data_IF_333583686699
#
_entry.id   IF_333583686699
#
_cell.length_a   1.000
_cell.length_b   1.000
_cell.length_c   1.000
_cell.angle_alpha   90.00
_cell.angle_beta   90.00
_cell.angle_gamma   90.00
#
_symmetry.space_group_name_H-M   'P 1'
#
loop_
_entity.id
_entity.type
_entity.pdbx_description
1 polymer ?
#
# COMPACT_ATOMS: atom_id res chain seq x y z
N UNK A 1 -14.40 -10.49 -5.49
CA UNK A 1 -14.30 -9.92 -4.64
C UNK A 1 -15.23 -8.96 -4.84
N UNK A 2 -16.22 -8.52 -4.06
CA UNK A 2 -17.68 -7.82 -3.90
C UNK A 2 -17.28 -6.33 -3.48
N UNK A 3 -16.31 -5.54 -4.35
CA UNK A 3 -15.83 -4.26 -3.94
C UNK A 3 -16.84 -3.40 -3.22
N UNK A 4 -18.50 -3.58 -2.99
CA UNK A 4 -19.38 -3.56 -3.11
C UNK A 4 -19.68 -4.35 -1.36
N UNK A 5 -19.12 -5.22 -0.80
CA UNK A 5 -18.58 -5.28 0.47
C UNK A 5 -17.75 -4.26 1.39
N UNK A 6 -16.59 -4.33 0.79
CA UNK A 6 -15.91 -3.10 1.69
C UNK A 6 -16.26 -1.80 1.42
N UNK A 7 -16.99 -1.12 0.53
CA UNK A 7 -17.61 0.21 0.23
C UNK A 7 -18.43 0.11 1.45
N UNK A 8 -19.43 -0.77 1.39
CA UNK A 8 -20.39 -0.75 2.77
C UNK A 8 -19.93 -0.72 4.28
N UNK A 9 -18.87 -1.48 4.29
CA UNK A 9 -18.19 -1.20 5.76
C UNK A 9 -17.80 -0.02 6.42
N UNK A 10 -16.98 0.19 4.75
CA UNK A 10 -16.45 1.89 4.83
C UNK A 10 -17.19 2.93 5.30
N UNK A 11 -18.33 3.23 4.58
CA UNK A 11 -19.66 3.90 4.94
C UNK A 11 -20.29 3.77 6.69
N UNK A 12 -20.34 2.33 6.64
CA UNK A 12 -20.98 2.28 7.97
C UNK A 12 -19.71 2.14 9.37
N UNK A 13 -18.47 2.17 9.17
CA UNK A 13 -17.40 2.53 10.50
C UNK A 13 -17.32 4.14 10.25
N UNK A 14 -17.55 4.96 9.21
CA UNK A 14 -17.51 6.44 9.14
C UNK A 14 -18.86 7.00 9.63
N UNK A 15 -20.11 6.23 9.50
CA UNK A 15 -21.11 7.09 10.30
C UNK A 15 -20.76 6.41 11.88
N UNK A 16 -20.12 5.45 12.23
CA UNK A 16 -20.22 5.23 13.76
C UNK A 16 -19.11 6.16 14.07
N UNK A 17 -18.08 6.42 13.19
CA UNK A 17 -17.23 7.26 13.71
C UNK A 17 -17.68 9.00 14.48
N UNK A 18 -18.46 9.08 13.13
CA UNK A 18 -19.45 10.75 13.13
C UNK A 18 -20.14 10.31 14.12
N UNK A 19 -21.23 8.77 14.44
CA UNK A 19 -22.24 9.18 15.67
C UNK A 19 -21.14 9.78 16.92
N UNK A 20 -19.74 8.85 16.67
CA UNK A 20 -19.26 9.22 18.47
C UNK A 20 -18.36 10.60 18.29
N UNK A 21 -18.08 11.53 17.48
CA UNK A 21 -17.71 12.21 17.66
C UNK A 21 -18.52 13.70 18.18
N UNK A 22 -19.94 13.37 18.44
CA UNK A 22 -20.55 14.42 18.75
C UNK A 22 -19.94 14.55 20.59
N UNK A 23 -19.58 13.38 21.41
CA UNK A 23 -19.29 13.40 22.36
C UNK A 23 -17.82 14.36 23.21
N UNK A 24 -17.03 14.51 22.50
CA UNK A 24 -15.98 15.74 22.99
C UNK A 24 -15.20 15.25 23.53
N UNK A 25 -15.01 13.70 23.40
CA UNK A 25 -13.57 12.73 23.58
C UNK A 25 -12.97 12.35 22.29
N UNK A 26 -11.89 12.06 22.14
CA UNK A 26 -10.73 11.78 21.51
C UNK A 26 -10.80 9.76 21.05
N UNK A 27 -12.08 9.25 21.96
CA UNK A 27 -12.43 7.96 21.37
C UNK A 27 -12.87 7.81 19.77
N UNK A 28 -13.43 9.29 19.49
CA UNK A 28 -14.40 9.10 18.14
C UNK A 28 -12.91 9.10 16.49
N UNK A 29 -11.65 9.60 17.33
CA UNK A 29 -10.63 9.44 16.36
C UNK A 29 -9.85 8.32 16.30
N UNK A 30 -9.87 7.87 17.58
CA UNK A 30 -9.32 6.15 18.19
C UNK A 30 -9.93 4.91 17.29
N UNK A 31 -11.69 5.55 17.26
CA UNK A 31 -12.32 4.19 16.61
C UNK A 31 -12.39 4.59 15.34
N UNK A 32 -12.42 5.89 14.67
CA UNK A 32 -12.44 5.97 13.08
C UNK A 32 -10.92 5.21 12.69
N UNK A 33 -9.56 5.53 13.01
CA UNK A 33 -8.45 4.61 12.66
C UNK A 33 -8.32 3.03 13.24
N UNK A 34 -9.00 2.57 14.40
CA UNK A 34 -9.21 1.38 14.28
C UNK A 34 -10.13 0.13 13.22
N UNK A 35 -11.33 1.03 12.74
CA UNK A 35 -11.72 0.61 11.64
C UNK A 35 -11.21 0.88 10.18
N UNK A 36 -10.19 2.02 9.76
CA UNK A 36 -10.19 1.87 8.73
C UNK A 36 -8.01 0.91 8.72
N UNK A 37 -7.78 0.55 10.16
CA UNK A 37 -6.71 -0.35 9.75
C UNK A 37 -7.28 -1.91 10.25
N UNK A 38 -8.51 -1.99 10.15
CA UNK A 38 -9.19 -3.69 9.89
C UNK A 38 -9.61 -3.53 8.67
N UNK A 39 -9.92 -2.56 8.16
CA UNK A 39 -10.56 -2.59 6.48
C UNK A 39 -9.23 -2.68 5.82
N UNK A 40 -8.54 -1.87 5.97
CA UNK A 40 -7.04 -2.05 5.21
C UNK A 40 -6.83 -3.39 5.60
N UNK A 41 -6.76 -3.76 6.65
CA UNK A 41 -6.17 -5.13 6.98
C UNK A 41 -6.91 -6.61 6.02
N UNK A 42 -8.37 -6.56 6.54
CA UNK A 42 -9.05 -7.23 5.56
C UNK A 42 -8.48 -7.16 3.58
N UNK A 43 -8.61 -5.75 3.13
CA UNK A 43 -8.17 -5.47 2.15
C UNK A 43 -6.48 -6.23 1.57
N UNK A 44 -5.56 -6.38 2.23
CA UNK A 44 -4.36 -7.16 1.80
C UNK A 44 -4.73 -7.97 1.91
N UNK A 45 -5.04 -9.09 2.68
CA UNK A 45 -5.19 -10.52 3.06
C UNK A 45 -6.02 -11.26 1.92
N UNK A 46 -6.92 -10.39 1.36
CA UNK A 46 -8.21 -10.70 0.07
C UNK A 46 -6.85 -10.44 -1.06
N UNK A 47 -5.98 -9.77 -1.47
CA UNK A 47 -5.09 -9.31 -2.50
C UNK A 47 -3.96 -10.24 -2.87
N UNK A 48 -3.46 -9.98 -1.40
CA UNK A 48 -2.03 -11.43 -0.85
C UNK A 48 -2.45 -12.52 -1.79
N UNK A 49 -3.21 -13.31 -2.41
CA UNK A 49 -3.71 -14.27 -2.67
C UNK A 49 -3.14 -14.54 -4.31
N UNK A 50 -3.86 -13.33 -4.94
CA UNK A 50 -3.81 -12.64 -6.30
C UNK A 50 -2.33 -12.67 -6.73
N UNK A 51 -1.60 -11.72 -6.13
CA UNK A 51 -0.10 -11.57 -5.82
C UNK A 51 0.90 -11.98 -6.25
N UNK A 52 0.55 -13.75 -4.84
CA UNK A 52 1.15 -15.06 -5.47
C UNK A 52 0.70 -15.52 -7.02
N UNK A 53 -0.42 -15.84 -7.22
CA UNK A 53 -0.33 -16.71 -8.45
C UNK A 53 -0.60 -15.75 -9.58
N UNK A 54 0.41 -14.28 -9.67
CA UNK A 54 0.94 -13.64 -10.44
C UNK A 54 2.64 -13.87 -10.62
N UNK A 55 3.06 -13.70 -9.42
CA UNK A 55 4.63 -14.06 -9.41
C UNK A 55 4.57 -15.57 -9.76
N UNK A 56 3.66 -17.12 -10.12
CA UNK A 56 4.06 -18.19 -10.33
C UNK A 56 4.02 -17.56 -12.01
N UNK A 57 3.23 -17.24 -12.22
CA UNK A 57 3.15 -16.54 -14.10
C UNK A 57 4.53 -15.95 -14.64
N UNK A 58 5.05 -14.79 -13.95
CA UNK A 58 5.42 -14.63 -14.36
C UNK A 58 7.01 -15.02 -14.30
N UNK A 59 7.05 -15.97 -13.57
CA UNK A 59 8.56 -17.04 -13.15
C UNK A 59 8.57 -18.04 -14.08
N UNK A 60 7.26 -17.91 -15.24
CA UNK A 60 7.38 -18.75 -16.33
C UNK A 60 7.56 -17.94 -17.84
N UNK A 61 8.24 -16.78 -17.57
CA UNK A 61 7.75 -15.88 -18.64
C UNK A 61 9.52 -15.70 -19.31
N UNK A 62 10.46 -15.72 -18.31
CA UNK A 62 11.85 -15.80 -18.27
C UNK A 62 12.09 -14.07 -17.73
N UNK A 63 10.97 -13.53 -16.70
CA UNK A 63 11.34 -12.02 -16.04
C UNK A 63 11.87 -12.30 -14.80
N UNK A 64 12.92 -13.48 -14.16
CA UNK A 64 13.28 -13.62 -13.19
C UNK A 64 13.60 -12.26 -12.25
N UNK A 65 12.97 -11.90 -11.30
CA UNK A 65 13.05 -11.62 -9.91
C UNK A 65 12.41 -9.74 -10.77
N UNK A 66 11.95 -9.53 -11.44
CA UNK A 66 11.14 -8.07 -11.67
C UNK A 66 9.35 -8.19 -10.95
N UNK A 67 9.11 -9.44 -11.05
CA UNK A 67 7.84 -9.67 -10.87
C UNK A 67 8.01 -9.08 -9.21
N UNK A 68 8.63 -10.26 -8.38
CA UNK A 68 8.58 -9.82 -6.87
C UNK A 68 9.43 -8.43 -6.35
N UNK A 69 10.10 -7.41 -7.44
CA UNK A 69 10.26 -6.13 -6.96
C UNK A 69 9.03 -5.18 -7.20
N UNK A 70 8.04 -5.45 -8.68
CA UNK A 70 7.03 -4.60 -8.38
C UNK A 70 6.27 -5.09 -7.33
N UNK A 71 6.00 -6.09 -6.93
CA UNK A 71 5.15 -6.63 -5.75
C UNK A 71 5.91 -6.22 -4.52
N UNK A 72 7.11 -6.31 -3.96
CA UNK A 72 7.65 -5.33 -3.40
C UNK A 72 7.17 -3.49 -3.13
N UNK A 73 7.52 -3.22 -4.07
CA UNK A 73 7.42 -1.77 -4.28
C UNK A 73 5.83 -1.65 -4.34
N UNK A 74 4.61 -2.17 -4.75
CA UNK A 74 3.39 -2.08 -4.64
C UNK A 74 2.95 -2.34 -3.07
N UNK A 75 3.90 -3.27 -2.47
CA UNK A 75 3.31 -3.70 -0.69
C UNK A 75 3.51 -2.65 0.00
N UNK A 76 5.12 -1.61 -0.20
CA UNK A 76 5.27 -0.14 0.17
C UNK A 76 4.89 0.59 0.05
N UNK A 77 3.99 0.80 -1.17
CA UNK A 77 3.47 1.98 -1.41
C UNK A 77 2.27 1.76 -0.51
N UNK A 78 1.07 0.74 -0.42
CA UNK A 78 -0.05 0.40 0.18
C UNK A 78 0.02 0.25 1.65
N UNK A 79 1.30 -0.12 2.32
CA UNK A 79 1.88 0.02 3.85
C UNK A 79 1.37 1.83 3.84
N UNK A 80 2.45 2.62 3.16
CA UNK A 80 2.63 3.79 3.84
C UNK A 80 1.17 4.45 3.43
N UNK A 81 0.34 4.12 2.38
CA UNK A 81 -0.70 5.22 2.27
C UNK A 81 -2.17 4.28 3.11
N UNK A 82 -2.04 3.49 3.93
CA UNK A 82 -2.52 3.20 4.99
C UNK A 82 -2.19 3.64 6.42
N UNK A 83 -0.82 3.48 6.77
CA UNK A 83 -0.11 4.29 7.41
C UNK A 83 -0.19 5.65 7.76
N UNK A 84 -0.21 6.57 6.66
CA UNK A 84 -0.90 8.14 6.25
C UNK A 84 -1.70 8.33 6.83
N UNK A 85 -2.61 7.31 6.41
CA UNK A 85 -4.53 7.74 6.15
C UNK A 85 -4.83 7.50 7.80
N UNK A 86 -4.22 6.91 8.69
CA UNK A 86 -4.18 6.51 10.14
C UNK A 86 -3.79 7.55 10.89
N UNK A 87 -2.42 8.57 10.48
CA UNK A 87 -2.19 9.53 11.11
C UNK A 87 -2.95 10.38 10.70
N UNK A 88 -3.06 10.51 9.82
CA UNK A 88 -4.25 11.92 9.50
C UNK A 88 -5.71 11.59 10.14
N UNK A 89 -5.93 10.63 10.42
CA UNK A 89 -7.15 10.41 10.89
C UNK A 89 -7.28 10.65 12.42
N UNK A 90 -6.10 9.94 12.99
CA UNK A 90 -5.91 10.88 14.59
C UNK A 90 -5.13 12.06 14.35
N UNK A 91 -4.85 12.97 13.62
CA UNK A 91 -5.05 14.44 13.62
C UNK A 91 -3.61 15.12 13.56
N UNK A 92 -3.00 13.64 13.41
CA UNK A 92 -0.78 13.43 12.94
C UNK A 92 -1.15 13.68 11.48
N UNK A 93 -0.97 15.16 10.79
CA UNK A 93 -1.02 15.52 9.24
C UNK A 93 0.69 15.30 8.62
N UNK A 94 1.47 15.71 10.09
CA UNK A 94 2.92 15.98 9.81
C UNK A 94 3.52 14.72 9.73
N UNK A 95 3.05 13.87 10.46
CA UNK A 95 3.58 12.58 11.03
C UNK A 95 3.50 11.80 9.21
N UNK A 96 2.15 11.85 8.88
CA UNK A 96 1.43 11.49 7.82
C UNK A 96 2.67 11.72 6.57
N UNK A 97 2.83 12.78 6.13
CA UNK A 97 3.26 13.21 5.23
C UNK A 97 4.85 12.77 5.34
N UNK A 98 5.34 12.44 6.03
CA UNK A 98 6.56 11.86 6.63
C UNK A 98 6.88 10.63 6.31
N UNK A 99 5.66 9.90 6.45
CA UNK A 99 5.77 8.45 6.54
C UNK A 99 5.50 8.29 4.28
N UNK A 100 4.36 9.30 3.76
CA UNK A 100 4.42 9.23 2.38
C UNK A 100 6.03 9.28 1.76
N UNK A 101 6.70 10.35 2.19
CA UNK A 101 7.98 10.29 1.53
C UNK A 101 8.78 9.69 2.01
N UNK A 102 9.28 9.13 2.85
CA UNK A 102 9.80 7.60 3.36
C UNK A 102 9.09 6.49 2.40
N UNK A 103 7.86 6.44 2.12
CA UNK A 103 7.96 5.63 0.92
C UNK A 103 8.06 5.28 -0.19
N UNK A 104 7.73 6.91 -0.53
CA UNK A 104 8.45 7.07 -2.02
C UNK A 104 9.68 7.29 -2.26
N UNK A 105 10.68 7.46 -1.42
CA UNK A 105 11.91 6.91 -1.08
C UNK A 105 12.28 5.31 -1.07
N UNK A 106 12.15 4.95 -0.60
CA UNK A 106 12.01 3.10 -0.35
C UNK A 106 11.77 2.73 -1.78
N UNK A 107 10.60 2.93 -2.68
CA UNK A 107 10.12 2.83 -3.87
C UNK A 107 11.37 3.12 -4.88
N UNK A 108 11.96 4.44 -4.54
CA UNK A 108 13.07 4.85 -5.54
C UNK A 108 14.36 4.13 -5.41
N UNK A 109 14.44 3.58 -4.30
CA UNK A 109 15.76 2.74 -3.94
C UNK A 109 15.21 1.20 -4.14
N UNK A 110 14.30 0.89 -4.23
CA UNK A 110 13.60 0.09 -5.03
C UNK A 110 13.93 -0.80 -6.58
N UNK A 111 13.60 1.08 -7.12
CA UNK A 111 13.85 0.75 -8.57
C UNK A 111 15.65 0.84 -9.21
N UNK A 112 16.32 1.19 -8.25
CA UNK A 112 17.63 1.69 -8.84
C UNK A 112 18.43 0.12 -9.38
N UNK A 113 18.10 -1.03 -8.78
CA UNK A 113 18.99 -2.55 -9.56
C UNK A 113 17.80 -2.12 -10.61
N UNK A 114 17.00 -2.11 -10.95
CA UNK A 114 16.15 -2.62 -12.07
C UNK A 114 16.97 -1.57 -12.97
N UNK A 115 17.15 -0.10 -12.99
CA UNK A 115 17.05 0.18 -13.46
C UNK A 115 19.08 0.00 -14.29
N UNK A 116 19.55 -0.63 -13.02
CA UNK A 116 21.48 -0.80 -13.30
C UNK A 116 21.13 -2.22 -14.70
N UNK A 117 20.38 -2.74 -14.12
CA UNK A 117 20.25 -4.07 -15.04
C UNK A 117 19.74 -3.63 -16.99
N UNK A 118 19.06 -2.51 -16.86
CA UNK A 118 18.47 -2.12 -17.87
C UNK A 118 19.49 -1.33 -18.76
N UNK A 119 20.39 -1.06 -18.37
CA UNK A 119 21.33 0.22 -18.43
C UNK A 119 22.40 -0.84 -19.42
N UNK A 120 22.54 -1.88 -18.30
CA UNK A 120 23.69 -2.83 -18.66
C UNK A 120 23.21 -3.72 -19.91
N UNK A 121 22.32 -4.45 -20.23
CA UNK A 121 21.43 -4.60 -21.08
C UNK A 121 21.30 -4.09 -22.50
N UNK A 122 21.11 -2.50 -22.22
CA UNK A 122 21.29 -1.67 -23.64
C UNK A 122 22.67 -1.53 -24.16
N UNK A 123 23.83 -1.49 -23.01
CA UNK A 123 25.39 -1.40 -22.82
C UNK A 123 25.66 -2.66 -23.88
N UNK A 124 25.52 -3.69 -23.62
CA UNK A 124 25.52 -5.42 -24.37
C UNK A 124 25.31 -5.31 -25.47
N UNK A 125 23.33 -4.59 -26.14
CA UNK A 125 23.54 -4.34 -27.21
C UNK A 125 24.27 -3.02 -28.41
N UNK A 126 24.36 -2.01 -27.78
CA UNK A 126 25.25 -1.34 -28.05
C UNK A 126 26.40 -1.51 -28.73
N UNK A 127 26.99 -2.27 -27.58
CA UNK A 127 28.56 -2.86 -27.83
C UNK A 127 28.64 -3.75 -28.68
N UNK A 128 27.81 -4.26 -29.75
CA UNK A 128 27.56 -5.51 -30.49
C UNK A 128 27.29 -4.60 -31.77
#
# INVERSE_FOLDING_TARGET
MNVFSYLAFGVSAALLAFLLKSNKSPVGQIVCAVACVLMAARLICDTVPILSSMDEILDSSGFYGYGKTLIKALGVAAACEITGDVCRELGESSLASRIELAGKLEIVALSLPLAKEILEAARKMVAL
#
